data_IF_208430989848
#
_entry.id   IF_208430989848
#
_cell.length_a   1.000
_cell.length_b   1.000
_cell.length_c   1.000
_cell.angle_alpha   90.00
_cell.angle_beta   90.00
_cell.angle_gamma   90.00
#
_symmetry.space_group_name_H-M   'P 1'
#
loop_
_entity.id
_entity.type
_entity.pdbx_description
1 polymer ?
#
# COMPACT_ATOMS: atom_id res chain seq x y z
N UNK A 1 13.76 6.54 -3.63
CA UNK A 1 13.90 5.91 -1.65
C UNK A 1 12.38 5.14 -1.83
N UNK A 2 12.23 4.17 -2.32
CA UNK A 2 11.43 2.88 -2.38
C UNK A 2 11.13 2.42 -1.20
N UNK A 3 10.21 2.61 0.06
CA UNK A 3 10.96 2.41 0.99
C UNK A 3 12.51 1.99 1.72
N UNK A 4 12.98 2.33 0.72
CA UNK A 4 14.30 2.31 0.80
C UNK A 4 15.05 2.99 1.44
N UNK A 5 14.71 3.65 2.54
CA UNK A 5 15.26 4.33 3.32
C UNK A 5 16.68 3.87 4.11
N UNK A 6 17.63 4.32 4.05
CA UNK A 6 18.62 3.58 4.73
C UNK A 6 19.15 3.66 6.04
N UNK A 7 17.92 4.10 6.91
CA UNK A 7 18.38 4.96 8.37
C UNK A 7 16.48 4.69 8.75
N UNK A 8 16.06 2.69 8.85
CA UNK A 8 15.10 2.96 10.39
C UNK A 8 15.38 3.23 11.21
N UNK A 9 16.15 3.66 11.46
CA UNK A 9 16.89 4.40 13.29
C UNK A 9 16.11 5.79 13.27
N UNK A 10 15.89 6.36 12.62
CA UNK A 10 15.34 8.00 12.62
C UNK A 10 14.22 8.10 13.08
N UNK A 11 13.69 6.61 13.53
CA UNK A 11 12.58 7.00 14.82
C UNK A 11 12.91 6.89 16.01
N UNK A 12 13.55 8.19 16.28
CA UNK A 12 13.71 8.49 17.65
C UNK A 12 12.74 7.22 19.19
N UNK A 13 13.07 6.32 18.90
CA UNK A 13 12.38 5.85 19.95
C UNK A 13 12.07 6.29 21.16
N UNK A 14 13.71 7.20 22.04
CA UNK A 14 13.72 7.73 23.00
C UNK A 14 13.17 9.14 23.05
N UNK A 15 12.09 9.53 22.82
CA UNK A 15 11.43 10.97 22.99
C UNK A 15 10.48 10.96 24.20
N UNK A 16 11.14 11.71 25.38
CA UNK A 16 10.80 11.91 26.51
C UNK A 16 9.16 11.55 26.86
N UNK A 17 8.68 10.75 27.58
CA UNK A 17 7.45 9.52 27.65
C UNK A 17 6.28 10.93 28.48
N UNK A 18 6.78 12.18 28.66
CA UNK A 18 6.01 13.92 28.69
C UNK A 18 6.02 14.53 28.09
N UNK A 19 5.46 14.44 27.17
CA UNK A 19 4.91 15.65 26.32
C UNK A 19 3.09 15.65 25.91
N UNK A 20 2.26 16.34 26.54
CA UNK A 20 1.70 16.54 26.25
C UNK A 20 0.96 17.33 24.81
N UNK A 21 0.79 16.00 23.58
CA UNK A 21 0.68 16.57 22.10
C UNK A 21 0.93 15.65 21.68
N UNK A 22 -0.01 15.32 20.78
CA UNK A 22 0.25 14.99 19.56
C UNK A 22 1.89 14.55 18.92
N UNK A 23 1.82 13.34 18.51
CA UNK A 23 3.33 13.14 17.29
C UNK A 23 3.11 13.99 16.25
N UNK A 24 4.49 14.25 15.92
CA UNK A 24 4.54 15.20 14.88
C UNK A 24 3.47 14.96 13.34
N UNK A 25 3.02 15.10 12.70
CA UNK A 25 2.31 14.92 11.10
C UNK A 25 0.61 14.07 12.33
N UNK A 26 0.52 14.28 12.70
CA UNK A 26 -1.09 13.97 13.20
C UNK A 26 -1.70 14.64 14.33
N UNK A 27 -2.92 15.07 13.68
CA UNK A 27 -3.90 16.44 14.65
C UNK A 27 -5.42 15.10 14.70
N UNK A 28 -5.86 15.42 15.69
CA UNK A 28 -7.37 14.94 15.84
C UNK A 28 -8.60 16.21 16.10
N UNK A 29 -9.36 16.45 15.10
CA UNK A 29 -10.17 16.97 14.29
C UNK A 29 -11.49 16.59 14.93
N UNK A 30 -12.54 17.77 15.80
CA UNK A 30 -13.64 17.51 16.18
C UNK A 30 -14.56 17.57 14.89
N UNK A 31 -14.91 16.26 14.07
CA UNK A 31 -16.13 16.04 13.31
C UNK A 31 -17.48 15.85 13.85
N UNK A 32 -18.74 15.89 13.10
CA UNK A 32 -20.15 16.58 13.51
C UNK A 32 -20.31 15.61 14.56
N UNK A 33 -19.95 14.16 14.48
CA UNK A 33 -20.24 13.21 15.80
C UNK A 33 -18.94 12.48 16.39
N UNK A 34 -18.17 12.38 15.72
CA UNK A 34 -17.07 11.40 15.92
C UNK A 34 -15.31 12.68 15.88
N UNK A 35 -14.60 12.06 16.78
CA UNK A 35 -12.73 12.91 16.16
C UNK A 35 -12.48 11.80 15.23
N UNK A 36 -11.92 12.49 14.00
CA UNK A 36 -11.43 12.33 12.83
C UNK A 36 -9.80 12.58 12.94
N UNK A 37 -9.28 11.70 12.67
CA UNK A 37 -7.73 11.43 13.18
C UNK A 37 -7.35 11.97 11.78
N UNK A 38 -6.34 13.10 12.01
CA UNK A 38 -5.56 13.63 10.36
C UNK A 38 -4.43 12.98 10.14
N UNK A 39 -4.28 12.57 9.25
CA UNK A 39 -2.02 12.12 8.76
C UNK A 39 -1.81 13.21 7.72
N UNK A 40 -0.84 13.72 8.46
CA UNK A 40 0.15 14.95 7.39
C UNK A 40 0.89 13.45 6.69
N UNK A 41 1.07 13.74 5.61
CA UNK A 41 2.12 12.91 4.27
C UNK A 41 2.80 13.13 4.91
N UNK A 42 4.11 12.09 4.27
CA UNK A 42 6.17 12.36 4.14
C UNK A 42 6.16 12.20 3.36
N UNK A 43 7.12 13.48 2.62
CA UNK A 43 7.94 13.25 1.40
C UNK A 43 8.60 12.05 1.42
N UNK A 44 8.56 10.81 -0.01
CA UNK A 44 9.47 9.97 0.23
C UNK A 44 9.54 9.71 -0.93
N UNK A 45 10.83 9.80 -1.56
CA UNK A 45 11.54 9.13 -3.06
C UNK A 45 10.69 8.05 -3.40
N UNK A 46 10.41 7.73 -4.81
CA UNK A 46 10.45 6.04 -5.05
C UNK A 46 11.20 5.36 -6.00
N UNK A 47 12.24 4.58 -5.84
CA UNK A 47 12.74 4.33 -6.79
C UNK A 47 14.75 4.49 -6.60
N UNK A 48 14.99 4.70 -5.04
CA UNK A 48 16.41 5.24 -5.15
C UNK A 48 16.87 6.76 -5.06
N UNK A 49 17.90 6.89 -5.45
CA UNK A 49 18.40 8.61 -6.17
C UNK A 49 17.92 9.31 -6.96
N UNK A 50 17.22 9.03 -7.92
CA UNK A 50 16.68 9.52 -8.94
C UNK A 50 15.70 9.29 -9.19
N UNK A 51 14.64 9.23 -8.26
CA UNK A 51 13.44 8.41 -8.11
C UNK A 51 12.46 10.04 -7.96
N UNK A 52 10.98 9.86 -8.74
CA UNK A 52 10.01 10.55 -8.05
C UNK A 52 9.69 10.83 -6.82
N UNK A 53 8.92 11.51 -6.23
CA UNK A 53 8.72 11.58 -4.84
C UNK A 53 7.18 11.65 -4.61
N UNK A 54 7.53 10.87 -3.88
CA UNK A 54 5.45 10.37 -3.07
C UNK A 54 4.96 10.82 -1.97
N UNK A 55 4.04 11.06 -1.16
CA UNK A 55 3.35 11.42 -0.42
C UNK A 55 2.92 10.15 0.60
N UNK A 56 3.50 9.72 1.71
CA UNK A 56 3.12 8.64 2.38
C UNK A 56 2.52 9.03 3.42
N UNK A 57 0.88 8.51 3.83
CA UNK A 57 0.33 8.45 4.85
C UNK A 57 0.15 7.45 6.15
N UNK A 58 0.39 6.39 5.49
CA UNK A 58 0.71 4.82 6.30
C UNK A 58 1.35 3.92 5.18
N UNK A 59 2.07 3.10 6.38
CA UNK A 59 2.29 3.39 8.04
C UNK A 59 3.39 4.53 8.43
N UNK A 60 2.62 5.20 9.16
CA UNK A 60 3.26 5.96 10.01
C UNK A 60 2.65 5.70 11.44
N UNK A 61 3.65 6.50 12.73
CA UNK A 61 3.83 5.75 14.32
C UNK A 61 2.36 6.07 14.74
N UNK A 62 1.63 6.88 14.38
CA UNK A 62 0.02 7.48 14.72
C UNK A 62 -1.24 6.28 14.29
N UNK A 63 -1.23 5.77 13.19
CA UNK A 63 -1.50 4.87 12.58
C UNK A 63 -0.46 4.03 11.66
N UNK A 64 -0.63 2.88 12.09
CA UNK A 64 0.18 1.86 10.88
C UNK A 64 -0.97 0.68 9.84
N UNK A 65 -2.05 0.32 10.55
CA UNK A 65 -2.82 0.55 9.35
C UNK A 65 -4.66 0.79 9.39
N UNK A 66 -5.52 0.66 7.99
CA UNK A 66 -6.76 0.79 8.38
C UNK A 66 -7.23 -0.64 7.72
N UNK A 67 -8.37 -1.12 8.40
CA UNK A 67 -8.43 -2.76 8.14
C UNK A 67 -7.21 -3.73 7.85
N UNK A 68 -7.21 -3.97 6.81
CA UNK A 68 -5.84 -4.61 6.35
C UNK A 68 -4.87 -3.39 5.51
N UNK A 69 -5.16 -2.86 5.43
CA UNK A 69 -4.20 -1.55 4.58
C UNK A 69 -3.31 -0.83 5.30
N UNK A 70 -1.99 -1.60 4.95
CA UNK A 70 -0.51 -1.40 5.73
C UNK A 70 -0.10 -0.49 4.90
N UNK A 71 -0.04 0.70 3.94
CA UNK A 71 0.51 1.48 2.86
C UNK A 71 -0.09 2.37 2.30
N UNK A 72 0.01 3.41 1.99
CA UNK A 72 -0.09 4.17 1.49
C UNK A 72 0.80 5.53 1.10
N UNK A 73 1.05 5.08 -0.65
CA UNK A 73 1.83 6.66 -1.09
C UNK A 73 0.86 7.26 -2.06
N UNK A 74 0.58 8.71 -1.59
CA UNK A 74 -0.01 9.08 -2.81
C UNK A 74 1.12 9.86 -3.92
N UNK A 75 1.00 9.92 -5.54
CA UNK A 75 1.80 10.65 -6.22
C UNK A 75 1.45 11.75 -6.96
N UNK A 76 2.11 12.59 -7.81
CA UNK A 76 1.92 13.35 -8.70
C UNK A 76 0.49 14.65 -7.65
N UNK A 77 -0.52 15.13 -8.83
CA UNK A 77 -0.07 15.37 -10.51
C UNK A 77 0.91 15.90 -10.74
N UNK A 78 2.44 15.11 -11.47
CA UNK A 78 3.44 15.18 -11.59
C UNK A 78 4.21 15.43 -13.04
N UNK A 79 4.29 16.35 -13.64
CA UNK A 79 4.85 16.26 -15.00
C UNK A 79 6.06 15.29 -15.12
N UNK A 80 5.84 14.38 -15.91
CA UNK A 80 7.04 13.36 -16.54
C UNK A 80 8.67 13.87 -16.80
N UNK A 81 8.27 14.91 -17.17
CA UNK A 81 9.62 15.53 -17.54
C UNK A 81 10.47 15.99 -17.02
N UNK A 82 9.89 16.49 -15.45
CA UNK A 82 10.79 16.75 -14.73
C UNK A 82 10.80 15.86 -13.28
N UNK A 83 10.06 14.95 -13.48
CA UNK A 83 9.86 14.11 -12.37
C UNK A 83 10.58 12.60 -12.59
N UNK A 84 10.52 13.13 -14.03
CA UNK A 84 11.58 11.13 -14.56
C UNK A 84 10.24 10.13 -14.81
N UNK A 85 9.12 9.88 -14.38
CA UNK A 85 8.01 8.91 -14.18
C UNK A 85 8.48 7.83 -12.97
N UNK A 86 8.25 7.25 -12.85
CA UNK A 86 7.41 6.13 -12.43
C UNK A 86 9.12 4.76 -13.20
N UNK A 87 9.64 4.73 -11.99
CA UNK A 87 10.71 3.74 -12.92
C UNK A 87 11.52 3.22 -11.63
N UNK A 88 10.28 1.71 -11.25
CA UNK A 88 10.70 0.87 -9.96
C UNK A 88 11.22 -0.34 -10.94
N UNK A 89 12.38 -0.70 -10.72
CA UNK A 89 12.96 -2.04 -11.21
C UNK A 89 12.75 -2.86 -10.28
N UNK A 90 13.04 -4.31 -11.18
CA UNK A 90 12.42 -5.43 -10.47
C UNK A 90 12.69 -5.67 -8.56
N UNK A 91 11.86 -5.89 -7.81
CA UNK A 91 11.66 -6.02 -6.55
C UNK A 91 10.32 -6.72 -6.15
N UNK A 92 10.89 -7.46 -4.77
CA UNK A 92 10.18 -8.29 -4.18
C UNK A 92 9.28 -7.94 -3.22
N UNK A 93 7.96 -8.54 -3.15
CA UNK A 93 7.11 -8.61 -2.02
C UNK A 93 6.53 -9.95 -1.45
N UNK A 94 5.87 -10.10 -0.58
CA UNK A 94 5.69 -11.24 0.56
C UNK A 94 4.78 -11.10 1.54
N UNK A 95 3.43 -12.04 1.33
CA UNK A 95 2.42 -11.98 2.47
C UNK A 95 1.40 -10.71 2.60
N UNK A 96 1.45 -10.23 0.94
CA UNK A 96 0.19 -8.90 0.92
C UNK A 96 -0.19 -8.45 -0.64
N UNK A 97 -0.70 -7.58 -0.71
CA UNK A 97 -1.24 -7.82 -1.87
C UNK A 97 -0.86 -6.01 -2.09
N UNK A 98 -0.59 -5.36 -3.63
CA UNK A 98 -0.42 -4.21 -3.89
C UNK A 98 -1.19 -3.90 -4.91
N UNK A 99 -2.03 -2.39 -4.90
CA UNK A 99 -2.99 -2.45 -5.14
C UNK A 99 -2.45 -0.96 -5.88
N UNK A 100 -2.68 -0.91 -7.09
CA UNK A 100 -2.61 0.75 -7.94
C UNK A 100 -4.03 1.38 -8.73
N UNK A 101 -3.92 2.23 -8.29
CA UNK A 101 -4.94 3.12 -9.21
C UNK A 101 -4.45 4.84 -9.86
N UNK A 102 -4.91 5.01 -10.76
CA UNK A 102 -4.14 5.63 -11.58
C UNK A 102 -5.14 7.11 -11.61
N UNK A 103 -4.93 8.24 -11.10
CA UNK A 103 -5.53 9.05 -11.44
C UNK A 103 -5.61 9.77 -12.89
N UNK A 104 -4.59 10.03 -13.18
CA UNK A 104 -3.47 10.42 -14.60
C UNK A 104 -2.68 9.75 -14.68
N UNK A 105 -1.92 9.07 -16.41
CA UNK A 105 -1.06 8.75 -16.99
C UNK A 105 -0.61 7.25 -16.93
N UNK A 106 -0.15 6.25 -17.30
CA UNK A 106 0.16 4.91 -17.53
C UNK A 106 1.25 4.41 -17.40
N UNK A 107 0.90 3.00 -16.36
CA UNK A 107 2.19 2.72 -15.96
C UNK A 107 2.21 0.84 -16.28
N UNK A 108 3.23 0.48 -16.99
CA UNK A 108 3.52 -0.84 -17.41
C UNK A 108 3.93 -1.53 -15.66
N UNK A 109 2.90 -2.67 -15.82
CA UNK A 109 3.42 -3.50 -14.16
C UNK A 109 4.45 -5.07 -15.35
N UNK A 110 4.97 -5.41 -14.76
CA UNK A 110 5.68 -6.75 -14.85
C UNK A 110 6.21 -8.02 -14.48
N UNK A 111 5.74 -8.77 -13.80
CA UNK A 111 5.85 -9.90 -12.96
C UNK A 111 6.35 -11.26 -13.04
N UNK A 112 7.25 -11.75 -11.87
CA UNK A 112 7.80 -13.26 -12.01
C UNK A 112 6.67 -14.17 -11.73
N UNK A 113 5.15 -14.29 -11.67
CA UNK A 113 4.71 -15.26 -12.46
C UNK A 113 3.89 -14.94 -13.74
N UNK A 114 4.42 -13.93 -14.45
CA UNK A 114 4.21 -14.07 -16.02
C UNK A 114 3.15 -13.28 -16.34
N UNK A 115 2.90 -12.38 -15.05
CA UNK A 115 1.75 -11.55 -15.81
C UNK A 115 2.75 -10.09 -15.99
N UNK A 116 1.70 -9.39 -17.11
CA UNK A 116 2.02 -8.11 -17.72
C UNK A 116 0.62 -7.41 -17.32
N UNK A 117 0.74 -6.03 -17.03
CA UNK A 117 -0.54 -5.12 -17.14
C UNK A 117 0.19 -3.88 -17.49
N UNK A 118 -0.56 -2.72 -18.40
CA UNK A 118 -1.25 -1.58 -18.58
C UNK A 118 -2.27 -1.12 -17.75
N UNK A 119 -1.62 -0.45 -16.28
CA UNK A 119 -2.41 0.17 -15.55
C UNK A 119 -3.00 1.48 -15.95
N UNK A 120 -3.89 2.10 -16.43
CA UNK A 120 -4.93 3.13 -16.61
C UNK A 120 -5.70 3.68 -15.52
N UNK A 121 -6.13 5.02 -15.74
CA UNK A 121 -6.86 6.16 -15.12
C UNK A 121 -7.77 5.27 -14.79
N UNK A 122 -8.61 5.30 -13.39
CA UNK A 122 -9.48 4.71 -13.22
C UNK A 122 -10.14 3.39 -13.59
N UNK A 123 -8.76 2.61 -13.22
CA UNK A 123 -8.83 0.85 -13.34
C UNK A 123 -7.82 0.84 -12.06
N UNK A 124 -8.15 -0.35 -11.40
CA UNK A 124 -7.78 -1.33 -10.09
C UNK A 124 -6.78 -2.49 -10.73
N UNK A 125 -5.55 -2.14 -10.62
CA UNK A 125 -4.70 -3.56 -10.43
C UNK A 125 -4.13 -3.64 -9.76
N UNK A 126 -4.74 -5.00 -9.07
CA UNK A 126 -4.40 -5.37 -7.71
C UNK A 126 -3.14 -6.90 -8.06
N UNK A 127 -2.22 -6.82 -7.46
CA UNK A 127 -1.15 -8.08 -7.55
C UNK A 127 -1.11 -8.43 -6.22
N UNK A 128 -1.45 -9.96 -5.80
CA UNK A 128 -1.32 -10.85 -4.85
C UNK A 128 -0.07 -11.85 -4.96
N UNK A 129 0.64 -11.09 -3.70
CA UNK A 129 2.22 -11.58 -3.52
C UNK A 129 2.35 -12.60 -3.29
N UNK A 130 1.36 -13.03 -2.07
CA UNK A 130 1.26 -14.45 -1.31
C UNK A 130 2.34 -15.14 -0.97
N UNK A 131 2.81 -16.07 -1.04
CA UNK A 131 4.16 -17.00 -0.93
C UNK A 131 5.21 -15.97 -1.23
N UNK A 132 5.47 -15.32 -2.13
CA UNK A 132 6.23 -14.29 -3.15
C UNK A 132 6.58 -14.22 -4.43
N UNK A 133 6.78 -13.22 -4.79
CA UNK A 133 7.13 -12.29 -6.17
C UNK A 133 7.99 -11.39 -6.31
N UNK A 134 8.54 -11.03 -7.45
CA UNK A 134 9.24 -9.74 -7.85
C UNK A 134 8.59 -9.22 -9.11
N UNK A 135 8.43 -7.60 -8.93
CA UNK A 135 7.52 -7.16 -10.19
C UNK A 135 8.48 -5.77 -10.23
N UNK A 136 7.99 -5.30 -11.58
CA UNK A 136 8.61 -4.01 -11.95
C UNK A 136 7.57 -2.85 -12.19
N UNK A 137 8.17 -1.76 -12.47
CA UNK A 137 6.63 -1.10 -12.47
C UNK A 137 7.07 0.70 -13.38
N UNK A 138 6.76 0.65 -14.83
CA UNK A 138 6.97 2.06 -15.30
C UNK A 138 6.64 2.82 -15.70
N UNK A 139 6.33 3.79 -16.06
CA UNK A 139 5.75 5.10 -16.21
C UNK A 139 5.82 4.60 -17.95
N UNK A 140 4.72 4.37 -18.83
CA UNK A 140 4.89 3.94 -20.66
C UNK A 140 5.85 5.24 -21.27
N UNK A 141 6.08 5.07 -22.46
CA UNK A 141 7.06 6.02 -22.62
C UNK A 141 6.04 7.27 -23.50
N UNK A 142 5.02 7.43 -23.22
CA UNK A 142 3.67 8.32 -24.05
C UNK A 142 3.42 9.05 -22.84
N UNK A 143 3.50 8.52 -21.66
CA UNK A 143 2.92 9.19 -19.97
C UNK A 143 3.70 10.59 -20.12
N UNK A 144 2.75 11.86 -20.16
CA UNK A 144 3.11 13.28 -19.80
C UNK A 144 3.05 13.67 -18.44
N UNK A 145 1.78 13.14 -17.88
CA UNK A 145 1.23 13.34 -16.39
C UNK A 145 1.02 12.08 -15.47
N UNK A 146 1.81 11.99 -14.66
CA UNK A 146 1.26 10.76 -13.59
C UNK A 146 0.59 11.18 -12.08
N UNK A 147 -0.16 10.82 -12.18
CA UNK A 147 -1.15 11.12 -11.10
C UNK A 147 -1.63 9.72 -10.60
N UNK A 148 -1.43 9.09 -9.28
CA UNK A 148 -2.64 8.04 -8.57
C UNK A 148 -2.29 7.74 -7.26
N UNK A 149 -2.21 6.56 -6.88
CA UNK A 149 -2.22 5.95 -5.41
C UNK A 149 -1.76 4.48 -5.82
N UNK A 150 -0.49 4.36 -5.02
CA UNK A 150 -0.18 3.02 -4.26
C UNK A 150 -0.60 2.32 -3.11
N UNK A 151 -1.44 1.07 -2.75
CA UNK A 151 -1.60 0.79 -1.49
C UNK A 151 -1.33 -0.37 -1.26
N UNK A 152 -1.15 -0.91 -0.34
CA UNK A 152 -0.95 -2.26 0.42
C UNK A 152 -1.82 -2.70 1.15
N UNK A 153 -2.39 -4.22 1.07
CA UNK A 153 -3.29 -4.59 2.27
C UNK A 153 -2.13 -5.90 2.70
N UNK A 154 -2.18 -6.04 3.84
CA UNK A 154 -1.77 -6.82 4.41
C UNK A 154 -2.78 -8.39 4.08
N UNK A 155 -1.61 -9.77 4.21
CA UNK A 155 -2.93 -10.70 4.38
C UNK A 155 -3.11 -11.34 5.38
N UNK A 156 -4.65 -11.65 5.49
CA UNK A 156 -4.28 -12.29 6.96
C UNK A 156 -3.67 -13.90 6.97
N UNK A 157 -3.38 -14.16 8.06
CA UNK A 157 -2.64 -15.37 8.38
C UNK A 157 -2.80 -16.90 7.58
N UNK A 158 -4.11 -17.23 7.17
CA UNK A 158 -4.53 -18.09 6.77
C UNK A 158 -4.13 -18.02 5.21
N UNK A 159 -4.17 -16.56 4.51
CA UNK A 159 -3.80 -16.52 3.41
C UNK A 159 -2.85 -16.09 2.62
N UNK A 160 -1.65 -15.83 3.59
CA UNK A 160 0.08 -15.22 3.02
C UNK A 160 0.47 -16.07 2.68
N UNK A 161 0.48 -16.90 2.17
CA UNK A 161 1.33 -18.42 1.64
C UNK A 161 0.39 -18.57 0.05
N UNK A 162 -0.66 -18.04 -0.22
CA UNK A 162 -0.74 -17.90 -1.58
C UNK A 162 -0.61 -17.71 -2.95
N UNK A 163 -0.93 -18.33 -3.58
CA UNK A 163 0.02 -18.06 -5.45
C UNK A 163 -0.56 -16.76 -5.43
N UNK A 164 0.92 -16.56 -6.16
CA UNK A 164 0.61 -15.12 -6.72
C UNK A 164 -0.35 -14.86 -7.74
N UNK A 165 -1.06 -13.64 -8.20
CA UNK A 165 -1.63 -13.56 -9.00
C UNK A 165 -1.73 -12.07 -9.17
N UNK A 166 -2.93 -11.52 -10.63
CA UNK A 166 -2.85 -10.32 -10.85
C UNK A 166 -4.59 -10.06 -11.52
N UNK A 167 -5.06 -9.19 -10.57
CA UNK A 167 -6.39 -9.12 -10.96
C UNK A 167 -6.27 -7.35 -11.50
N UNK A 168 -7.06 -7.51 -12.68
CA UNK A 168 -7.84 -6.20 -13.29
C UNK A 168 -8.88 -5.90 -13.56
N UNK A 169 -9.29 -4.81 -12.84
CA UNK A 169 -10.78 -4.23 -13.12
C UNK A 169 -11.03 -2.81 -13.37
N UNK A 170 -11.99 -2.69 -14.66
CA UNK A 170 -12.11 -1.13 -14.60
C UNK A 170 -14.03 -0.72 -14.05
N UNK A 171 -14.12 -0.50 -12.67
CA UNK A 171 -15.40 0.10 -12.86
C UNK A 171 -15.89 0.64 -13.65
N UNK A 172 -17.79 0.56 -13.62
CA UNK A 172 -18.75 1.55 -13.98
C UNK A 172 -18.29 2.78 -12.88
N UNK A 173 -18.64 4.13 -13.16
CA UNK A 173 -19.04 4.73 -12.75
C UNK A 173 -20.58 4.92 -12.23
N UNK A 174 -20.51 4.85 -10.95
CA UNK A 174 -21.98 5.45 -10.56
C UNK A 174 -22.10 6.94 -10.02
N UNK A 175 -23.71 7.72 -10.21
CA UNK A 175 -23.74 8.81 -9.91
C UNK A 175 -24.46 8.63 -9.45
N UNK A 176 -24.83 10.33 -8.83
CA UNK A 176 -25.81 10.78 -8.52
C UNK A 176 -26.00 12.45 -8.02
N UNK A 177 -26.90 12.85 -7.01
CA UNK A 177 -26.80 14.26 -7.14
C UNK A 177 -25.60 14.89 -6.77
N UNK A 178 -24.87 15.55 -8.08
CA UNK A 178 -23.66 15.98 -7.99
C UNK A 178 -22.34 15.37 -7.47
N UNK A 179 -22.64 14.13 -7.52
CA UNK A 179 -20.87 13.86 -7.34
C UNK A 179 -21.25 12.13 -8.57
N UNK A 180 -20.11 11.52 -8.11
CA UNK A 180 -19.87 10.34 -9.42
C UNK A 180 -18.92 9.54 -8.45
N UNK A 181 -18.75 8.40 -8.55
CA UNK A 181 -17.80 7.68 -7.62
C UNK A 181 -17.22 5.92 -8.80
N UNK A 182 -16.48 5.58 -8.79
CA UNK A 182 -15.74 4.40 -9.07
C UNK A 182 -15.28 3.22 -7.90
N UNK A 183 -15.83 2.12 -7.52
CA UNK A 183 -15.94 1.20 -6.72
C UNK A 183 -14.97 0.14 -7.25
N UNK A 184 -13.73 0.56 -6.70
CA UNK A 184 -12.44 -0.30 -6.97
C UNK A 184 -12.23 -1.96 -6.41
N UNK A 185 -12.97 -1.75 -5.10
CA UNK A 185 -12.30 -3.21 -4.22
C UNK A 185 -13.73 -2.64 -3.72
N UNK A 186 -14.50 -3.81 -3.16
CA UNK A 186 -15.48 -4.16 -2.20
C UNK A 186 -16.76 -3.77 -2.71
N UNK A 187 -17.68 -3.13 -1.93
CA UNK A 187 -18.92 -2.71 -2.23
C UNK A 187 -19.15 -1.64 -1.00
N UNK A 188 -19.23 -0.09 -1.97
CA UNK A 188 -20.09 0.96 -1.98
C UNK A 188 -20.68 1.23 -2.88
N UNK A 189 -22.05 2.58 -2.08
CA UNK A 189 -22.71 3.56 -2.89
C UNK A 189 -23.94 2.49 -4.09
N UNK A 190 -24.14 1.37 -3.99
CA UNK A 190 -24.92 0.48 -4.43
C UNK A 190 -23.86 -0.02 -6.09
N UNK A 191 -22.51 0.21 -5.95
CA UNK A 191 -21.99 -0.70 -6.79
C UNK A 191 -21.00 -1.53 -5.82
N UNK A 192 -20.28 -3.03 -7.11
CA UNK A 192 -19.48 -4.23 -6.02
C UNK A 192 -18.80 -4.64 -7.31
N UNK A 193 -17.42 -4.06 -6.72
CA UNK A 193 -16.32 -4.66 -7.52
C UNK A 193 -16.56 -6.33 -7.50
N UNK A 194 -15.96 -7.00 -8.86
CA UNK A 194 -15.79 -8.78 -8.40
C UNK A 194 -14.13 -8.76 -8.32
N UNK A 195 -13.43 -7.75 -7.70
CA UNK A 195 -12.27 -7.69 -7.33
C UNK A 195 -12.27 -8.72 -6.17
N UNK A 196 -11.53 -9.86 -6.14
CA UNK A 196 -11.28 -10.67 -4.57
C UNK A 196 -10.34 -10.38 -3.98
N UNK A 197 -10.66 -10.62 -2.82
CA UNK A 197 -9.49 -10.13 -1.57
C UNK A 197 -9.60 -10.77 -0.26
N UNK A 198 -8.59 -11.03 0.53
CA UNK A 198 -8.87 -12.05 1.45
C UNK A 198 -9.12 -11.36 3.07
N UNK A 199 -9.87 -10.25 2.81
CA UNK A 199 -10.10 -9.57 4.05
C UNK A 199 -11.51 -8.81 3.24
N UNK A 200 -12.59 -8.70 3.76
CA UNK A 200 -13.72 -7.40 3.92
C UNK A 200 -12.96 -6.26 3.68
N UNK A 201 -12.63 -5.68 2.24
CA UNK A 201 -12.07 -4.05 2.31
C UNK A 201 -12.81 -3.14 1.52
N UNK A 202 -12.70 -2.16 1.23
CA UNK A 202 -13.25 -1.13 0.21
C UNK A 202 -12.16 -0.36 -0.35
N UNK A 203 -12.56 0.48 -1.80
CA UNK A 203 -11.74 1.22 -2.09
C UNK A 203 -12.73 1.73 -3.45
N UNK A 204 -12.59 3.00 -3.13
CA UNK A 204 -13.40 3.94 -4.50
C UNK A 204 -12.63 5.94 -4.31
N UNK A 205 -12.32 5.70 -5.58
CA UNK A 205 -12.46 7.04 -6.33
C UNK A 205 -13.81 7.77 -6.29
N UNK A 206 -13.73 9.11 -5.69
CA UNK A 206 -15.06 9.55 -5.50
C UNK A 206 -15.01 11.39 -5.40
N UNK A 207 -15.83 11.46 -6.84
CA UNK A 207 -15.67 13.15 -7.32
C UNK A 207 -17.13 14.11 -6.78
N UNK A 208 -16.97 14.67 -5.83
CA UNK A 208 -17.78 15.89 -5.59
C UNK A 208 -18.22 17.03 -6.44
N UNK A 209 -19.18 17.25 -6.88
CA UNK A 209 -19.61 19.04 -7.52
C UNK A 209 -19.46 19.35 -5.99
N UNK A 210 -19.09 21.17 -6.73
CA UNK A 210 -19.02 22.48 -5.51
C UNK A 210 -20.39 22.21 -4.63
N UNK A 211 -20.23 22.02 -3.45
CA UNK A 211 -21.50 22.41 -2.29
C UNK A 211 -22.33 21.50 -2.29
N UNK A 212 -21.89 20.29 -2.45
CA UNK A 212 -22.18 18.62 -2.57
C UNK A 212 -22.18 17.88 -1.23
N UNK A 213 -23.14 17.21 -0.79
CA UNK A 213 -23.01 16.12 0.67
C UNK A 213 -23.41 14.81 0.22
N UNK A 214 -22.51 14.24 0.13
CA UNK A 214 -22.71 12.52 -0.12
C UNK A 214 -22.64 11.86 1.16
N UNK A 215 -23.75 11.01 1.65
CA UNK A 215 -23.93 9.96 2.75
C UNK A 215 -23.41 8.76 1.93
N UNK A 216 -22.55 7.88 2.55
CA UNK A 216 -22.05 6.78 2.33
C UNK A 216 -22.46 5.76 3.51
N UNK A 217 -23.06 4.62 2.89
CA UNK A 217 -22.96 3.85 4.34
C UNK A 217 -22.13 2.57 4.36
N UNK A 218 -21.73 2.53 5.97
CA UNK A 218 -20.94 1.52 5.80
C UNK A 218 -20.60 1.06 7.16
N UNK A 219 -20.31 -0.59 6.49
CA UNK A 219 -20.40 -1.52 8.32
C UNK A 219 -19.19 -1.28 9.20
N UNK A 220 -20.31 -1.01 10.53
CA UNK A 220 -19.89 -0.45 11.63
C UNK A 220 -18.39 -1.11 12.42
N UNK A 221 -18.29 -2.50 11.64
CA UNK A 221 -17.50 -3.06 12.65
C UNK A 221 -16.14 -2.70 11.49
N UNK A 222 -16.16 -2.20 10.07
CA UNK A 222 -15.26 -1.15 9.46
C UNK A 222 -14.23 0.27 9.98
N UNK A 223 -13.07 0.01 9.56
CA UNK A 223 -12.22 1.12 9.76
C UNK A 223 -12.32 1.93 8.54
N UNK A 224 -12.35 3.34 8.35
CA UNK A 224 -11.74 4.23 7.29
C UNK A 224 -11.06 5.38 7.31
N UNK A 225 -10.25 5.16 5.82
CA UNK A 225 -9.28 6.09 6.07
C UNK A 225 -9.73 7.01 4.66
N UNK A 226 -9.96 8.85 4.71
CA UNK A 226 -10.04 9.51 3.12
C UNK A 226 -8.94 10.23 3.05
N UNK A 227 -8.21 9.68 1.50
CA UNK A 227 -7.60 10.78 1.18
C UNK A 227 -7.68 11.50 -0.08
N UNK A 228 -7.70 12.86 0.69
CA UNK A 228 -8.16 13.93 -0.10
C UNK A 228 -7.05 14.30 -1.38
N UNK A 229 -7.65 14.01 -2.39
CA UNK A 229 -6.41 14.05 -4.19
C UNK A 229 -6.94 15.58 -4.65
N UNK A 230 -7.64 16.36 -4.50
CA UNK A 230 -8.12 17.24 -5.58
C UNK A 230 -8.27 17.88 -4.23
N UNK A 231 -8.07 19.46 -4.01
CA UNK A 231 -8.84 20.52 -2.68
C UNK A 231 -9.17 20.01 -1.39
N UNK A 232 -9.49 20.40 -0.48
CA UNK A 232 -9.38 20.30 0.70
C UNK A 232 -11.10 20.13 0.58
N UNK A 233 -11.13 18.55 1.06
CA UNK A 233 -12.57 17.74 1.77
C UNK A 233 -12.68 17.55 3.33
N UNK A 234 -14.77 17.99 3.31
CA UNK A 234 -15.11 17.93 4.59
C UNK A 234 -15.14 16.22 4.94
N UNK A 235 -14.56 15.31 5.84
CA UNK A 235 -14.56 14.35 6.35
C UNK A 235 -15.41 14.13 7.81
N UNK A 236 -16.98 13.63 7.71
CA UNK A 236 -17.69 13.81 9.16
C UNK A 236 -17.72 14.97 9.64
N UNK A 237 -17.39 16.55 9.29
CA UNK A 237 -17.45 17.72 9.81
C UNK A 237 -15.61 18.48 10.26
N UNK A 238 -14.82 17.18 9.65
CA UNK A 238 -13.50 17.73 9.86
C UNK A 238 -12.94 18.36 8.41
N UNK A 239 -12.11 19.00 8.37
CA UNK A 239 -11.43 19.03 7.00
C UNK A 239 -9.99 18.62 7.17
N UNK A 240 -10.12 17.82 5.87
CA UNK A 240 -8.63 17.31 5.28
C UNK A 240 -7.99 17.91 4.50
N UNK A 241 -6.84 18.15 4.52
CA UNK A 241 -6.36 19.34 3.42
C UNK A 241 -5.72 18.31 2.51
N UNK A 242 -5.81 18.58 1.47
CA UNK A 242 -4.72 18.12 -0.07
C UNK A 242 -3.49 17.35 0.81
N UNK A 243 -3.39 16.18 0.07
CA UNK A 243 -2.61 14.78 0.39
C UNK A 243 -2.54 14.31 1.82
N UNK A 244 -3.56 14.88 2.62
CA UNK A 244 -3.88 14.46 3.90
C UNK A 244 -4.73 13.27 3.84
N UNK A 245 -4.85 12.34 5.10
CA UNK A 245 -5.08 11.04 5.12
C UNK A 245 -6.34 11.60 6.58
N UNK A 246 -7.57 11.83 6.33
CA UNK A 246 -8.58 11.58 7.70
C UNK A 246 -8.81 10.28 7.89
N UNK A 247 -8.46 9.32 9.33
CA UNK A 247 -9.27 8.03 9.28
C UNK A 247 -10.61 8.27 10.86
N UNK A 248 -11.00 7.70 10.45
CA UNK A 248 -12.09 6.96 11.20
C UNK A 248 -11.89 5.79 11.86
N UNK A 249 -12.49 5.37 13.19
CA UNK A 249 -12.03 3.88 13.86
C UNK A 249 -13.51 3.45 13.42
N UNK A 250 -14.08 2.03 13.84
CA UNK A 250 -15.29 1.84 13.79
C UNK A 250 -16.67 1.99 14.59
N UNK A 251 -17.25 1.61 14.72
CA UNK A 251 -18.20 2.01 15.14
C UNK A 251 -19.40 3.11 14.23
N UNK A 252 -18.67 3.74 13.16
CA UNK A 252 -19.36 4.74 12.09
C UNK A 252 -20.51 3.66 10.81
N UNK A 253 -21.83 4.21 11.13
CA UNK A 253 -22.33 3.45 10.12
C UNK A 253 -22.66 4.23 8.26
N UNK A 254 -22.26 5.06 8.75
CA UNK A 254 -22.35 6.35 7.86
C UNK A 254 -21.51 7.38 7.60
N UNK A 255 -20.96 7.27 6.55
CA UNK A 255 -19.41 8.38 6.16
C UNK A 255 -20.48 9.65 5.60
N UNK A 256 -19.97 10.88 6.31
CA UNK A 256 -20.34 11.87 5.15
C UNK A 256 -19.38 12.74 4.72
N UNK A 257 -19.26 12.60 3.26
CA UNK A 257 -18.27 13.21 2.45
C UNK A 257 -18.75 15.04 2.34
N UNK A 258 -18.07 16.17 2.12
CA UNK A 258 -18.95 17.61 1.34
C UNK A 258 -17.85 18.18 0.84
N UNK A 259 -17.63 19.10 -0.17
CA UNK A 259 -17.12 20.25 -1.22
C UNK A 259 -17.44 21.66 -0.45
N UNK A 260 -16.60 22.21 -0.16
CA UNK A 260 -16.73 23.36 -0.31
C UNK A 260 -17.38 24.13 -1.70
N UNK A 261 -16.07 25.29 -1.94
CA UNK A 261 -16.61 25.86 -3.13
C UNK A 261 -16.09 25.33 -4.31
N UNK A 262 -15.47 24.50 -4.23
CA UNK A 262 -14.40 24.23 -5.34
C UNK A 262 -15.09 22.54 -5.05
N UNK A 263 -15.29 21.69 -6.56
CA UNK A 263 -15.13 20.46 -6.65
C UNK A 263 -14.14 20.04 -5.78
N UNK A 264 -13.88 18.32 -5.40
CA UNK A 264 -13.03 17.28 -4.79
C UNK A 264 -12.91 16.55 -5.07
N UNK A 265 -11.67 15.91 -4.97
CA UNK A 265 -11.52 14.18 -5.46
C UNK A 265 -11.24 13.89 -4.49
N UNK A 266 -11.14 12.25 -3.79
CA UNK A 266 -11.18 11.64 -3.17
C UNK A 266 -10.45 10.02 -2.72
N UNK A 267 -10.12 9.75 -2.55
CA UNK A 267 -9.69 8.10 -2.52
C UNK A 267 -9.94 7.73 -1.01
N UNK A 268 -11.13 7.07 -1.20
CA UNK A 268 -11.85 6.78 0.32
C UNK A 268 -11.21 4.57 0.68
N UNK A 269 -10.60 4.94 1.51
CA UNK A 269 -10.35 3.10 1.60
C UNK A 269 -11.18 2.76 3.05
N UNK A 270 -11.53 1.49 3.20
CA UNK A 270 -11.94 0.60 4.33
C UNK A 270 -11.67 -0.62 4.32
N UNK A 271 -12.41 -1.05 5.41
CA UNK A 271 -12.29 -2.56 5.66
C UNK A 271 -12.00 -2.81 7.00
N UNK A 272 -12.33 -4.14 7.52
CA UNK A 272 -12.66 -5.28 8.92
C UNK A 272 -11.12 -4.79 9.38
N UNK A 273 -10.64 -4.46 10.61
CA UNK A 273 -9.54 -4.65 11.31
C UNK A 273 -9.01 -5.66 11.47
N UNK A 274 -7.94 -5.74 10.78
CA UNK A 274 -6.98 -7.20 10.32
C UNK A 274 -7.13 -7.82 11.90
N UNK A 275 -6.82 -7.24 13.20
CA UNK A 275 -6.64 -8.47 14.35
C UNK A 275 -5.34 -9.12 14.57
N UNK A 276 -4.33 -8.72 13.62
CA UNK A 276 -3.12 -9.38 13.84
C UNK A 276 -1.97 -8.70 14.06
N UNK A 277 -1.08 -9.16 14.46
CA UNK A 277 0.51 -8.38 14.31
C UNK A 277 0.95 -8.29 13.50
N UNK A 278 1.57 -7.93 12.85
CA UNK A 278 1.99 -7.82 11.67
C UNK A 278 3.94 -7.10 11.91
N UNK A 279 4.90 -8.05 11.28
CA UNK A 279 5.62 -7.55 11.02
C UNK A 279 6.31 -6.56 9.19
N UNK A 280 6.62 -5.34 9.51
CA UNK A 280 6.67 -4.79 8.02
C UNK A 280 7.82 -4.30 7.95
N UNK A 281 8.87 -4.61 6.91
CA UNK A 281 10.17 -4.24 6.64
C UNK A 281 10.05 -4.24 5.33
N UNK A 282 10.79 -3.49 4.74
CA UNK A 282 10.83 -3.11 3.19
C UNK A 282 9.63 -3.56 2.50
N UNK A 283 9.69 -4.48 1.12
CA UNK A 283 8.57 -5.34 0.57
C UNK A 283 8.13 -6.06 0.89
N UNK A 284 8.26 -6.46 2.49
CA UNK A 284 7.46 -7.71 3.19
C UNK A 284 6.71 -7.47 4.72
N UNK A 285 5.51 -8.14 4.45
CA UNK A 285 4.49 -8.14 5.19
C UNK A 285 4.79 -9.67 6.07
N UNK A 286 5.50 -10.29 6.97
CA UNK A 286 5.68 -10.96 8.05
C UNK A 286 5.12 -10.86 9.58
N UNK A 287 5.06 -12.10 10.19
CA UNK A 287 4.66 -11.91 11.74
C UNK A 287 6.00 -12.05 12.56
N UNK A 288 7.20 -12.21 12.00
CA UNK A 288 8.28 -12.04 13.04
C UNK A 288 9.63 -11.75 12.34
N UNK A 289 10.81 -10.91 13.06
CA UNK A 289 11.94 -10.85 12.74
C UNK A 289 12.70 -12.06 11.72
N UNK A 290 12.39 -12.88 12.25
CA UNK A 290 13.40 -14.49 11.57
C UNK A 290 12.63 -14.39 10.00
N UNK A 291 11.22 -14.39 10.30
CA UNK A 291 10.41 -14.74 8.61
C UNK A 291 10.98 -13.39 7.74
N UNK A 292 10.87 -12.48 8.22
CA UNK A 292 11.44 -11.22 7.12
C UNK A 292 12.88 -11.10 7.12
N UNK A 293 13.90 -11.82 7.75
CA UNK A 293 15.15 -11.86 7.51
C UNK A 293 15.28 -13.18 6.49
N UNK A 294 14.77 -14.60 6.63
CA UNK A 294 14.95 -15.49 5.97
C UNK A 294 14.41 -15.38 4.25
N UNK A 295 12.91 -14.59 4.24
CA UNK A 295 12.98 -13.95 3.00
C UNK A 295 13.38 -13.07 2.30
N UNK A 296 13.99 -12.06 3.11
CA UNK A 296 15.66 -11.14 2.29
C UNK A 296 16.36 -12.02 1.67
N UNK A 297 17.10 -13.37 2.99
CA UNK A 297 17.81 -14.07 2.89
C UNK A 297 18.10 -14.94 1.26
N UNK A 298 16.47 -15.20 1.17
CA UNK A 298 16.10 -15.71 -0.42
C UNK A 298 15.80 -15.03 -1.17
N UNK A 299 15.47 -13.85 -1.50
CA UNK A 299 15.96 -12.92 -2.14
C UNK A 299 16.99 -12.34 -2.46
N UNK A 300 18.14 -12.57 -1.84
CA UNK A 300 19.61 -11.52 -2.10
C UNK A 300 20.26 -12.90 -2.64
N UNK A 301 19.72 -14.33 -2.54
CA UNK A 301 20.36 -15.62 -2.73
C UNK A 301 19.97 -15.97 -3.94
N UNK A 302 18.46 -15.87 -4.29
CA UNK A 302 17.81 -15.74 -6.09
C UNK A 302 18.20 -14.67 -7.06
N UNK A 303 18.61 -13.50 -6.24
CA UNK A 303 18.80 -12.63 -7.49
C UNK A 303 20.48 -12.19 -7.21
N UNK A 304 21.44 -13.29 -6.86
CA UNK A 304 22.79 -13.04 -6.87
C UNK A 304 23.21 -11.93 -6.45
N UNK A 305 22.90 -11.78 -5.38
CA UNK A 305 23.60 -10.40 -4.52
C UNK A 305 24.38 -10.75 -3.35
N UNK A 306 23.91 -11.82 -2.88
CA UNK A 306 24.32 -12.72 -1.43
C UNK A 306 24.27 -14.51 -1.44
N UNK A 307 25.55 -14.46 -1.43
CA UNK A 307 25.33 -16.55 -1.23
C UNK A 307 24.50 -17.00 -0.62
N UNK A 308 24.09 -18.03 -0.69
CA UNK A 308 23.21 -18.89 -0.21
C UNK A 308 23.23 -19.34 0.83
N UNK A 309 22.01 -19.76 1.64
CA UNK A 309 22.26 -19.91 3.20
C UNK A 309 22.55 -21.32 2.68
N UNK A 310 22.54 -22.16 4.05
CA UNK A 310 22.80 -23.41 4.24
C UNK A 310 21.39 -24.26 4.30
N UNK A 311 21.40 -25.00 3.62
CA UNK A 311 19.89 -25.61 2.79
C UNK A 311 19.02 -24.84 2.36
N UNK A 312 19.69 -24.05 1.76
CA UNK A 312 19.50 -23.79 0.24
C UNK A 312 19.11 -24.45 -0.92
N UNK A 313 18.28 -24.79 -1.89
CA UNK A 313 18.28 -25.54 -2.84
C UNK A 313 19.62 -24.49 -3.79
N UNK A 314 19.75 -23.52 -4.00
CA UNK A 314 21.06 -22.90 -4.03
C UNK A 314 22.55 -23.07 -3.68
N UNK A 315 22.59 -23.82 -2.34
CA UNK A 315 23.87 -24.29 -2.16
C UNK A 315 24.57 -24.93 -3.02
N UNK A 316 26.02 -24.42 -3.37
CA UNK A 316 27.09 -24.66 -4.00
C UNK A 316 26.98 -23.87 -5.63
N UNK A 317 25.96 -22.97 -5.62
CA UNK A 317 25.85 -22.10 -7.01
C UNK A 317 26.00 -21.08 -6.47
N UNK A 318 27.37 -20.59 -7.01
CA UNK A 318 27.41 -18.92 -7.07
C UNK A 318 26.75 -17.80 -7.91
N UNK A 319 26.12 -17.14 -7.84
CA UNK A 319 25.28 -16.31 -8.73
C UNK A 319 26.07 -14.93 -8.83
N UNK A 320 26.18 -14.48 -9.72
CA UNK A 320 26.58 -13.35 -9.89
C UNK A 320 25.49 -12.41 -10.53
N UNK A 321 24.35 -13.02 -10.87
CA UNK A 321 23.20 -12.29 -11.69
C UNK A 321 22.02 -13.38 -11.49
N UNK A 322 20.63 -12.63 -10.98
CA UNK A 322 19.13 -13.47 -11.39
C UNK A 322 19.28 -14.84 -11.14
N UNK A 323 18.56 -15.77 -11.06
CA UNK A 323 18.80 -17.22 -10.80
C UNK A 323 17.30 -17.37 -12.18
N UNK A 324 17.61 -17.86 -13.14
CA UNK A 324 17.16 -18.12 -14.54
C UNK A 324 17.65 -19.20 -15.35
N UNK A 325 17.04 -19.62 -16.34
CA UNK A 325 17.05 -20.57 -17.45
C UNK A 325 17.61 -22.08 -17.19
N UNK A 326 18.62 -22.66 -17.65
CA UNK A 326 18.89 -24.05 -17.27
C UNK A 326 19.02 -24.28 -15.78
N UNK A 327 19.89 -23.67 -15.28
CA UNK A 327 20.18 -23.94 -13.61
C UNK A 327 18.99 -23.89 -12.87
N UNK A 328 17.97 -22.74 -13.04
CA UNK A 328 16.45 -22.69 -12.72
C UNK A 328 16.03 -23.78 -13.02
N UNK A 329 15.67 -24.44 -14.17
CA UNK A 329 15.06 -25.89 -14.66
C UNK A 329 15.75 -27.13 -13.80
N UNK A 330 16.87 -27.13 -14.09
CA UNK A 330 17.17 -28.02 -12.74
C UNK A 330 16.60 -28.20 -11.13
N UNK A 331 16.98 -27.37 -10.91
CA UNK A 331 16.45 -26.85 -9.19
C UNK A 331 15.17 -26.52 -8.72
N UNK A 332 14.35 -26.32 -9.97
CA UNK A 332 12.49 -26.23 -9.80
C UNK A 332 11.87 -27.49 -8.85
N UNK A 333 12.27 -28.91 -8.83
CA UNK A 333 12.00 -30.15 -8.16
C UNK A 333 11.63 -30.03 -6.26
N UNK A 334 13.07 -28.90 -6.40
CA UNK A 334 13.59 -28.57 -4.80
C UNK A 334 12.52 -27.49 -3.93
N UNK A 335 12.51 -27.79 -2.81
CA UNK A 335 12.32 -26.70 -2.09
C UNK A 335 12.91 -26.28 -0.76
N UNK A 336 12.27 -25.26 -0.12
CA UNK A 336 13.42 -24.90 1.19
C UNK A 336 13.10 -25.56 2.14
N UNK A 337 13.96 -25.40 3.15
CA UNK A 337 13.55 -26.59 4.31
C UNK A 337 12.33 -26.22 4.84
N UNK A 338 11.57 -25.58 5.05
CA UNK A 338 10.37 -25.05 5.65
C UNK A 338 9.05 -25.39 4.54
N UNK A 339 10.02 -26.26 3.97
CA UNK A 339 8.63 -25.97 2.51
C UNK A 339 8.45 -25.63 1.30
N UNK A 340 8.60 -24.49 1.49
CA UNK A 340 8.26 -23.25 0.88
C UNK A 340 9.04 -23.72 -0.52
N UNK A 341 7.95 -23.56 -1.22
CA UNK A 341 8.12 -23.81 -2.79
C UNK A 341 9.78 -22.70 -3.48
N UNK A 342 10.57 -23.51 -4.42
CA UNK A 342 11.55 -23.16 -4.85
C UNK A 342 11.56 -22.69 -6.36
N UNK A 343 11.75 -21.79 -6.95
CA UNK A 343 12.22 -20.56 -6.15
C UNK A 343 11.01 -19.62 -5.51
N UNK A 344 11.22 -18.96 -4.64
CA UNK A 344 10.45 -17.71 -3.76
C UNK A 344 9.86 -16.69 -4.95
N UNK A 345 10.87 -16.37 -5.70
CA UNK A 345 10.79 -15.02 -6.21
C UNK A 345 10.59 -15.16 -8.03
N UNK A 346 10.45 -15.78 -8.58
CA UNK A 346 10.36 -16.40 -9.61
C UNK A 346 11.50 -16.10 -10.55
N UNK A 347 11.26 -16.59 -11.58
CA UNK A 347 12.27 -16.17 -13.17
C UNK A 347 11.45 -14.77 -13.26
N UNK A 348 12.27 -13.78 -14.58
CA UNK A 348 11.68 -12.98 -14.83
C UNK A 348 12.04 -12.61 -16.03
N UNK A 349 11.03 -11.68 -17.31
CA UNK A 349 11.49 -11.71 -18.57
C UNK A 349 13.08 -10.91 -18.81
N UNK A 350 13.52 -11.28 -19.61
CA UNK A 350 15.45 -11.13 -20.03
C UNK A 350 14.88 -9.47 -20.81
N UNK A 351 16.22 -8.92 -20.63
CA UNK A 351 16.15 -7.25 -20.93
C UNK A 351 15.52 -6.35 -20.28
N UNK A 352 15.19 -7.22 -19.30
CA UNK A 352 14.70 -6.05 -18.02
C UNK A 352 16.25 -5.34 -16.94
N UNK A 353 15.51 -4.47 -16.20
CA UNK A 353 16.21 -3.40 -15.89
C UNK A 353 16.61 -4.73 -14.54
N UNK A 354 17.98 -4.16 -13.72
CA UNK A 354 18.87 -5.29 -12.97
C UNK A 354 17.63 -4.95 -12.02
N UNK A 355 17.30 -5.99 -11.13
CA UNK A 355 16.90 -6.30 -9.58
C UNK A 355 17.34 -5.14 -8.94
N UNK A 356 16.83 -4.59 -7.49
CA UNK A 356 17.18 -3.84 -6.51
C UNK A 356 17.31 -4.89 -5.52
N UNK A 357 19.02 -4.33 -5.13
CA UNK A 357 19.07 -5.04 -3.60
C UNK A 357 18.12 -4.42 -2.00
N UNK A 358 17.88 -6.02 -1.83
CA UNK A 358 17.27 -5.36 -0.30
C UNK A 358 18.39 -4.88 0.41
N UNK A 359 17.79 -3.67 1.55
CA UNK A 359 18.64 -2.89 2.69
C UNK A 359 19.16 -4.19 3.37
N UNK A 360 20.05 -3.80 4.04
CA UNK A 360 20.58 -4.46 5.44
C UNK A 360 19.65 -4.23 6.75
N UNK A 361 18.85 -5.38 6.94
CA UNK A 361 18.29 -5.73 8.43
C UNK A 361 18.94 -4.59 9.57
N UNK A 362 17.81 -4.25 9.83
CA UNK A 362 18.29 -3.57 11.31
C UNK A 362 18.95 -4.51 12.20
N UNK A 363 20.00 -3.80 13.06
CA UNK A 363 20.82 -4.40 14.03
C UNK A 363 19.97 -4.70 15.22
N UNK A 364 18.51 -4.24 15.42
CA UNK A 364 17.93 -4.42 16.16
C UNK A 364 16.79 -5.19 15.96
N UNK A 365 15.89 -6.53 16.81
CA UNK A 365 14.52 -7.16 16.35
C UNK A 365 14.02 -6.09 15.89
N UNK A 366 13.07 -6.51 14.59
CA UNK A 366 11.59 -6.12 14.45
C UNK A 366 11.02 -6.12 15.18
N UNK A 367 9.69 -5.03 15.29
CA UNK A 367 8.62 -5.25 16.47
C UNK A 367 7.49 -5.69 16.09
N UNK A 368 6.30 -5.77 16.10
CA UNK A 368 5.01 -5.77 15.52
C UNK A 368 4.55 -4.65 15.81
N UNK A 369 3.66 -4.39 14.50
CA UNK A 369 3.28 -3.21 14.29
C UNK A 369 1.63 -2.79 15.03
N UNK A 370 1.31 -2.23 16.37
CA UNK A 370 -0.21 -2.46 17.05
C UNK A 370 -0.36 -1.00 16.69
N UNK A 371 -1.67 -1.20 16.31
CA UNK A 371 -2.61 -0.27 16.06
C UNK A 371 -3.28 0.65 17.33
N UNK A 372 -3.41 1.73 17.48
CA UNK A 372 -4.24 2.08 18.98
C UNK A 372 -5.51 1.55 18.68
N UNK A 373 -6.16 2.11 19.71
CA UNK A 373 -7.80 1.59 19.80
C UNK A 373 -8.04 1.97 18.56
N UNK A 374 -9.43 1.08 17.90
CA UNK A 374 -9.85 1.47 16.56
C UNK A 374 -11.32 1.72 16.32
N UNK A 375 -12.12 2.08 17.73
CA UNK A 375 -13.11 2.38 17.83
C UNK A 375 -13.38 4.18 17.46
N UNK A 376 -14.03 4.43 17.04
CA UNK A 376 -14.55 6.03 16.71
C UNK A 376 -14.70 6.63 17.58
N UNK A 377 -13.86 7.60 18.36
CA UNK A 377 -14.13 8.38 19.59
C UNK A 377 -15.12 9.56 19.21
N UNK A 378 -16.62 9.24 20.05
CA UNK A 378 -17.57 9.98 20.03
C UNK A 378 -16.92 11.54 20.58
N UNK A 379 -17.41 12.82 20.49
CA UNK A 379 -17.72 13.79 21.10
C UNK A 379 -18.18 13.72 22.36
N UNK A 380 -17.42 14.29 23.61
CA UNK A 380 -18.25 14.98 24.68
C UNK A 380 -19.81 15.05 24.33
N UNK A 381 -20.43 14.60 24.48
CA UNK A 381 -22.16 15.60 25.23
C UNK A 381 -21.93 16.72 26.33
N UNK A 382 -21.37 18.05 25.39
CA UNK A 382 -22.41 19.11 26.70
C UNK A 382 -23.08 19.09 26.91
N UNK A 383 -23.24 18.59 28.35
CA UNK A 383 -24.78 19.02 28.94
C UNK A 383 -24.61 20.40 28.99
N UNK A 384 -25.82 20.64 28.14
CA UNK A 384 -26.55 22.29 28.01
C UNK A 384 -27.13 22.15 29.33
#
# INVERSE_FOLDING_TARGET
MTNLDPNPELIDYNMPKHAQGLAPGFAEKYGTDYIVEVLEPRAVPLGGPRAMTVQRTIPQRARSLIGAWCFLDYFGPDDVAQSGGMRVARHPHTGLATVSWLFEGRVDHIDSAGNWALVRPGEVNLMSAGFGITHSEHSTADTTFLHGVQLWYAFPEAHRFTEPHLDQYRPETVTGDGWEAKVAIGSLLGSTSPVETYSPLCAAEIRLEPHTTLNIDVPAEHEHGLLAVECTANFNGALIEENHLGYLGTGVTQLQLSSGEHPIRVMLIGGEPLNEDIVMWWNFVGRSHDEIAQWRQRYQAEMGFEPPAEGSPLVGHDLDTALSGPLLDELLPNAYPDSTRFPQYGEFPPDEPAPLPAPALPALPMKPRQNPPTVARRKPQEDR
#
